data_IF_988225961656
#
_entry.id   IF_988225961656
#
_cell.length_a   1.000
_cell.length_b   1.000
_cell.length_c   1.000
_cell.angle_alpha   90.00
_cell.angle_beta   90.00
_cell.angle_gamma   90.00
#
_symmetry.space_group_name_H-M   'P 1'
#
loop_
_entity.id
_entity.type
_entity.pdbx_description
1 polymer ?
#
# COMPACT_ATOMS: atom_id res chain seq x y z
N UNK A 1 8.71 -11.69 32.08
CA UNK A 1 8.27 -11.14 33.28
C UNK A 1 7.59 -11.46 34.61
N UNK A 2 6.32 -11.18 34.46
CA UNK A 2 5.13 -11.96 35.69
C UNK A 2 5.21 -13.63 35.82
N UNK A 3 5.59 -14.59 34.89
CA UNK A 3 5.33 -15.92 34.65
C UNK A 3 7.40 -16.28 35.12
N UNK A 4 8.18 -15.47 34.30
CA UNK A 4 9.32 -15.80 35.35
C UNK A 4 9.73 -15.91 36.57
N UNK A 5 9.31 -14.20 37.50
CA UNK A 5 9.06 -14.21 38.99
C UNK A 5 8.30 -15.20 39.60
N UNK A 6 7.53 -15.64 39.26
CA UNK A 6 6.60 -16.52 39.84
C UNK A 6 7.45 -18.44 40.11
N UNK A 7 8.17 -18.34 38.62
CA UNK A 7 9.15 -19.57 38.38
C UNK A 7 10.44 -19.48 39.49
N UNK A 8 10.64 -18.19 40.27
CA UNK A 8 11.24 -17.68 41.45
C UNK A 8 10.69 -18.07 43.26
N UNK A 9 9.38 -18.21 43.13
CA UNK A 9 8.54 -17.75 44.45
C UNK A 9 8.65 -16.73 44.59
N UNK A 10 8.99 -15.83 43.45
CA UNK A 10 9.12 -13.75 44.40
C UNK A 10 7.58 -13.67 44.19
N UNK A 11 6.68 -13.98 43.58
CA UNK A 11 5.48 -13.63 43.15
C UNK A 11 3.79 -14.43 43.39
N UNK A 12 3.38 -13.74 44.61
CA UNK A 12 2.18 -14.50 44.90
C UNK A 12 0.77 -14.42 43.67
N UNK A 13 -0.13 -14.88 43.52
CA UNK A 13 -1.50 -14.47 42.51
C UNK A 13 -2.01 -13.20 43.14
N UNK A 14 -1.92 -12.73 44.23
CA UNK A 14 -2.23 -11.61 44.52
C UNK A 14 -1.83 -10.64 43.68
N UNK A 15 -0.32 -10.71 43.66
CA UNK A 15 0.19 -9.46 42.96
C UNK A 15 0.12 -10.08 41.57
N UNK A 16 0.40 -10.77 40.98
CA UNK A 16 0.46 -11.39 39.84
C UNK A 16 -0.91 -10.91 38.56
N UNK A 17 -2.43 -11.21 39.46
CA UNK A 17 -3.27 -11.14 38.85
C UNK A 17 -3.80 -9.20 38.65
N UNK A 18 -3.64 -8.89 39.25
CA UNK A 18 -3.41 -7.29 38.87
C UNK A 18 -2.66 -6.67 37.91
N UNK A 19 -1.20 -7.16 38.18
CA UNK A 19 -0.32 -6.56 36.91
C UNK A 19 -0.48 -7.72 35.38
N UNK A 20 -1.20 -8.58 36.05
CA UNK A 20 -1.69 -9.30 34.31
C UNK A 20 -2.57 -8.31 33.62
N UNK A 21 -3.83 -8.06 34.62
CA UNK A 21 -4.66 -6.78 33.98
C UNK A 21 -4.34 -5.41 33.03
N UNK A 22 -2.97 -4.90 34.39
CA UNK A 22 -2.29 -3.68 33.59
C UNK A 22 -1.89 -3.88 32.36
N UNK A 23 -0.82 -5.22 32.35
CA UNK A 23 -0.66 -5.34 31.09
C UNK A 23 -1.13 -5.47 29.99
N UNK A 24 -2.01 -6.04 30.15
CA UNK A 24 -2.96 -6.12 29.10
C UNK A 24 -3.74 -4.94 28.23
N UNK A 25 -3.83 -4.20 28.96
CA UNK A 25 -3.49 -2.89 29.08
C UNK A 25 -2.58 -2.04 27.98
N UNK A 26 -1.21 -2.37 28.62
CA UNK A 26 0.01 -1.67 27.93
C UNK A 26 0.03 -2.53 26.81
N UNK A 27 -0.48 -3.27 26.37
CA UNK A 27 -0.15 -3.89 24.54
C UNK A 27 -0.94 -3.04 23.78
N UNK A 28 -1.75 -2.15 24.16
CA UNK A 28 -2.39 -1.37 23.15
C UNK A 28 -1.09 -0.08 22.94
N UNK A 29 -0.36 0.40 23.55
CA UNK A 29 0.73 1.31 23.16
C UNK A 29 1.26 0.97 21.66
N UNK A 30 1.36 -0.42 21.44
CA UNK A 30 1.78 -0.69 20.02
C UNK A 30 0.68 -0.38 18.97
N UNK A 31 -0.23 -0.49 19.50
CA UNK A 31 -1.64 -0.02 18.61
C UNK A 31 -1.87 0.95 18.29
N UNK A 32 -1.51 2.23 19.68
CA UNK A 32 -1.68 3.29 19.75
C UNK A 32 -0.59 4.28 18.49
N UNK A 33 0.80 3.78 18.68
CA UNK A 33 1.75 4.19 18.02
C UNK A 33 1.40 4.06 16.19
N UNK A 34 1.10 2.57 16.08
CA UNK A 34 1.06 2.19 14.58
C UNK A 34 -0.50 2.81 14.05
N UNK A 35 -1.11 3.24 14.86
CA UNK A 35 -2.34 4.02 14.01
C UNK A 35 -1.98 5.46 14.01
N UNK A 36 -1.09 5.81 14.73
CA UNK A 36 -0.64 7.13 14.34
C UNK A 36 -0.38 7.36 12.89
N UNK A 37 -1.22 8.67 11.92
CA UNK A 37 -0.89 8.42 10.68
C UNK A 37 -1.40 7.57 9.21
N UNK A 38 -2.35 6.21 10.45
CA UNK A 38 -2.97 5.07 9.33
C UNK A 38 -4.83 5.87 8.74
N UNK A 39 -4.71 5.14 8.20
CA UNK A 39 -6.12 5.19 7.57
C UNK A 39 -7.44 4.98 9.04
N UNK A 40 -8.65 5.80 8.30
CA UNK A 40 -9.72 6.10 9.77
C UNK A 40 -10.12 4.34 10.32
N UNK A 41 -10.21 3.56 9.39
CA UNK A 41 -10.41 1.98 9.90
C UNK A 41 -9.27 2.03 10.26
N UNK A 42 -8.15 1.65 10.36
CA UNK A 42 -6.78 1.82 11.11
C UNK A 42 -7.20 1.83 12.64
N UNK A 43 -7.25 3.55 12.28
CA UNK A 43 -7.80 4.28 13.70
C UNK A 43 -8.71 3.91 14.46
N UNK A 44 -10.18 3.30 13.94
CA UNK A 44 -11.07 2.47 14.80
C UNK A 44 -10.79 1.46 15.09
N UNK A 45 -10.00 0.65 14.43
CA UNK A 45 -9.47 -0.93 14.89
C UNK A 45 -8.52 -0.45 16.60
N UNK A 46 -7.87 0.38 16.55
CA UNK A 46 -6.89 0.57 17.56
C UNK A 46 -7.54 1.36 18.45
N UNK A 47 -8.76 1.92 18.62
CA UNK A 47 -9.25 2.89 19.37
C UNK A 47 -10.57 1.50 20.12
N UNK A 48 -11.11 0.65 18.49
CA UNK A 48 -11.77 -0.34 19.38
C UNK A 48 -10.80 -1.62 20.09
N UNK A 49 -9.93 -1.60 20.13
CA UNK A 49 -8.64 -2.56 20.42
C UNK A 49 -8.95 -1.94 22.15
N UNK A 50 -8.21 -1.14 22.39
CA UNK A 50 -8.14 0.35 23.32
C UNK A 50 -9.25 0.10 24.16
N UNK A 51 -10.25 0.43 23.97
CA UNK A 51 -11.44 0.84 24.12
C UNK A 51 -12.03 -0.52 24.80
N UNK A 52 -11.58 -1.93 24.42
CA UNK A 52 -12.33 -3.44 24.95
C UNK A 52 -11.44 -3.43 26.00
N UNK A 53 -10.08 -3.34 25.80
CA UNK A 53 -9.04 -3.78 27.00
C UNK A 53 -9.27 -2.98 27.92
N UNK A 54 -9.52 -1.46 28.12
CA UNK A 54 -9.45 -0.89 29.24
C UNK A 54 -11.05 -1.02 30.14
N UNK A 55 -11.99 -1.27 29.00
CA UNK A 55 -13.56 -1.07 29.70
C UNK A 55 -13.45 -2.68 30.09
N UNK A 56 -12.88 -3.69 29.84
CA UNK A 56 -12.78 -5.28 30.33
C UNK A 56 -12.24 -5.19 31.71
N UNK A 57 -11.14 -4.23 31.62
CA UNK A 57 -10.30 -4.29 33.06
C UNK A 57 -11.15 -3.63 33.87
N UNK A 58 -11.57 -2.72 33.57
CA UNK A 58 -12.89 -1.61 34.59
C UNK A 58 -13.74 -2.68 35.34
N UNK A 59 -14.66 -3.26 34.25
CA UNK A 59 -15.17 -4.07 34.20
C UNK A 59 -15.33 -5.54 35.26
N UNK A 60 -13.75 -5.72 35.38
CA UNK A 60 -13.59 -6.95 36.11
C UNK A 60 -13.24 -6.47 37.32
N UNK A 61 -12.41 -5.64 37.27
CA UNK A 61 -11.79 -4.97 38.58
C UNK A 61 -12.38 -5.76 39.84
N UNK A 62 -14.13 -4.93 39.83
CA UNK A 62 -14.82 -5.31 41.22
C UNK A 62 -14.97 -6.68 41.40
N UNK A 63 -14.20 -7.62 40.85
CA UNK A 63 -14.86 -9.37 40.51
C UNK A 63 -13.32 -9.84 40.62
N UNK A 64 -12.56 -9.10 40.69
CA UNK A 64 -10.77 -9.56 41.07
C UNK A 64 -10.19 -10.42 42.30
N UNK A 65 -11.57 -10.64 43.63
CA UNK A 65 -11.52 -11.80 43.87
C UNK A 65 -12.12 -12.85 44.16
N UNK A 66 -13.32 -12.77 43.26
CA UNK A 66 -14.30 -13.82 42.89
C UNK A 66 -13.08 -14.84 41.40
N UNK A 67 -12.26 -14.12 40.69
CA UNK A 67 -11.71 -14.38 40.14
C UNK A 67 -11.05 -15.45 40.20
N UNK A 68 -9.81 -14.81 41.41
CA UNK A 68 -8.59 -15.16 41.73
C UNK A 68 -9.38 -16.70 42.70
N UNK A 69 -10.25 -16.56 43.83
CA UNK A 69 -10.89 -17.70 43.94
C UNK A 69 -10.85 -19.06 42.48
N UNK A 70 -11.43 -18.70 42.21
CA UNK A 70 -12.12 -19.59 40.99
C UNK A 70 -10.35 -20.14 40.09
N UNK A 71 -9.59 -19.22 40.22
CA UNK A 71 -8.33 -19.76 39.42
C UNK A 71 -7.40 -20.21 40.77
N UNK A 72 -7.24 -20.29 41.59
CA UNK A 72 -6.75 -21.00 42.50
C UNK A 72 -6.92 -22.45 42.60
N UNK A 73 -8.18 -22.86 41.53
CA UNK A 73 -8.35 -23.79 41.74
C UNK A 73 -8.20 -24.79 39.93
N UNK A 74 -7.65 -23.98 39.22
CA UNK A 74 -7.42 -24.24 37.98
C UNK A 74 -6.06 -25.27 37.55
N UNK A 75 -5.00 -24.73 38.43
CA UNK A 75 -3.78 -25.81 38.94
C UNK A 75 -3.11 -25.85 40.18
N UNK A 76 -2.55 -26.61 40.54
CA UNK A 76 -1.55 -26.76 41.62
C UNK A 76 -0.73 -25.62 41.52
N UNK A 77 0.06 -25.28 40.67
CA UNK A 77 1.10 -24.46 40.58
C UNK A 77 1.15 -22.69 40.34
N UNK A 78 1.60 -21.98 40.69
CA UNK A 78 1.34 -20.27 40.40
C UNK A 78 1.61 -20.32 39.50
N UNK A 79 2.64 -20.40 38.27
CA UNK A 79 2.89 -20.19 37.06
C UNK A 79 1.59 -20.86 36.32
N UNK A 80 1.40 -21.78 36.26
CA UNK A 80 -0.19 -21.98 35.41
C UNK A 80 -0.69 -21.42 36.06
N UNK A 81 -1.84 -20.88 37.36
CA UNK A 81 -2.70 -20.27 37.28
C UNK A 81 -2.49 -19.02 36.77
N UNK A 82 -1.28 -18.47 36.76
CA UNK A 82 -1.35 -16.77 36.09
C UNK A 82 -1.68 -17.18 34.74
N UNK A 83 -0.98 -18.47 33.90
CA UNK A 83 -1.56 -18.17 32.30
C UNK A 83 -2.76 -18.73 32.46
N UNK A 84 -3.34 -19.44 32.99
CA UNK A 84 -5.02 -19.97 33.02
C UNK A 84 -5.97 -18.27 33.07
N UNK A 85 -5.24 -17.71 34.39
CA UNK A 85 -5.87 -16.43 34.81
C UNK A 85 -5.91 -14.99 33.07
N UNK A 86 -5.11 -15.31 32.59
CA UNK A 86 -4.61 -14.31 31.45
C UNK A 86 -5.60 -14.88 30.61
N UNK A 87 -5.63 -16.57 30.23
CA UNK A 87 -6.42 -16.70 29.18
C UNK A 87 -8.00 -16.67 30.02
N UNK A 88 -8.83 -17.21 30.67
CA UNK A 88 -9.87 -17.39 31.05
C UNK A 88 -10.33 -15.64 30.97
N UNK A 89 -9.47 -14.49 31.31
CA UNK A 89 -9.85 -13.28 31.46
C UNK A 89 -9.99 -12.99 30.07
N UNK A 90 -9.10 -13.14 29.05
CA UNK A 90 -9.15 -12.48 27.66
C UNK A 90 -10.51 -13.13 27.04
N UNK A 91 -10.97 -14.70 27.02
CA UNK A 91 -11.89 -15.07 26.84
C UNK A 91 -13.08 -14.94 27.70
N UNK A 92 -13.31 -14.41 28.46
CA UNK A 92 -14.45 -14.05 29.29
C UNK A 92 -14.78 -12.69 29.03
N UNK A 93 -13.90 -11.37 28.52
CA UNK A 93 -14.06 -10.07 27.76
C UNK A 93 -14.40 -10.59 26.33
N UNK A 94 -13.74 -11.66 25.82
CA UNK A 94 -14.31 -11.60 24.55
C UNK A 94 -16.00 -12.38 24.37
N UNK A 95 -16.58 -12.94 25.11
CA UNK A 95 -17.89 -13.72 25.23
C UNK A 95 -18.66 -12.64 25.70
N UNK A 96 -18.16 -11.73 26.56
CA UNK A 96 -18.99 -10.79 26.77
C UNK A 96 -19.18 -9.43 26.26
N UNK A 97 -18.05 -9.09 25.50
CA UNK A 97 -18.43 -8.24 24.47
C UNK A 97 -18.75 -8.54 23.01
N UNK A 98 -18.57 -9.96 22.03
CA UNK A 98 -18.79 -10.66 21.16
C UNK A 98 -20.79 -10.14 20.65
N UNK A 99 -21.48 -10.10 21.29
CA UNK A 99 -22.82 -9.83 21.40
C UNK A 99 -23.30 -8.55 21.31
N UNK A 100 -22.47 -7.82 21.80
CA UNK A 100 -22.33 -5.93 21.61
C UNK A 100 -21.77 -5.39 20.49
N UNK A 101 -20.76 -6.41 20.01
CA UNK A 101 -19.35 -5.96 18.30
C UNK A 101 -20.26 -4.73 17.67
N UNK A 102 -21.49 -5.35 17.64
CA UNK A 102 -22.41 -4.20 16.37
C UNK A 102 -22.69 -2.65 16.85
N UNK A 103 -22.90 -2.41 18.03
CA UNK A 103 -23.62 -1.36 18.64
C UNK A 103 -21.92 -0.70 19.05
N UNK A 104 -21.03 -1.40 19.59
CA UNK A 104 -19.84 -0.71 19.71
C UNK A 104 -19.10 -0.41 18.62
N UNK A 105 -18.78 -1.20 17.63
CA UNK A 105 -18.39 -0.45 16.29
C UNK A 105 -19.24 0.51 15.59
N UNK A 106 -20.34 0.67 16.33
CA UNK A 106 -21.31 1.77 15.36
C UNK A 106 -21.02 2.93 16.87
N UNK A 107 -20.36 3.10 17.69
CA UNK A 107 -20.15 3.74 18.82
C UNK A 107 -18.88 3.92 18.64
N UNK A 108 -17.61 3.52 18.05
CA UNK A 108 -16.04 3.98 17.72
C UNK A 108 -16.10 4.72 16.55
N UNK A 109 -17.12 4.24 15.94
CA UNK A 109 -17.30 4.99 14.18
C UNK A 109 -18.13 6.58 14.54
N UNK A 110 -18.57 6.59 15.70
CA UNK A 110 -19.31 7.97 16.00
C UNK A 110 -18.18 8.72 16.90
N UNK A 111 -17.47 8.13 17.27
CA UNK A 111 -16.16 8.39 18.24
C UNK A 111 -14.85 9.58 17.44
N UNK A 112 -14.87 8.23 16.40
CA UNK A 112 -13.91 8.45 15.06
C UNK A 112 -14.55 8.47 14.23
N UNK A 113 -15.38 9.34 13.95
CA UNK A 113 -16.44 9.94 12.46
C UNK A 113 -15.10 9.83 11.30
N UNK A 114 -15.74 8.94 10.08
CA UNK A 114 -15.16 9.14 8.73
C UNK A 114 -15.50 10.49 8.66
N UNK A 115 -14.46 11.32 8.55
CA UNK A 115 -14.36 12.79 8.08
C UNK A 115 -15.22 13.31 6.80
N UNK A 116 -16.53 13.89 7.38
CA UNK A 116 -17.17 14.88 6.32
C UNK A 116 -16.05 15.75 5.64
N UNK A 117 -15.42 15.12 4.72
CA UNK A 117 -14.29 15.87 3.97
C UNK A 117 -13.35 14.74 3.43
N UNK A 118 -13.58 13.65 3.31
CA UNK A 118 -12.83 12.89 2.50
C UNK A 118 -14.23 12.33 1.35
N UNK A 119 -14.09 12.94 0.48
CA UNK A 119 -14.72 12.16 -0.39
C UNK A 119 -14.00 10.82 -0.97
N UNK A 120 -15.07 9.67 -0.54
CA UNK A 120 -14.00 8.72 -0.45
C UNK A 120 -13.71 8.68 -2.32
N UNK A 121 -12.51 8.29 -2.15
CA UNK A 121 -11.73 8.14 -3.62
C UNK A 121 -12.64 7.38 -4.11
N UNK A 122 -13.18 7.45 -5.22
CA UNK A 122 -14.06 6.46 -6.35
C UNK A 122 -14.15 7.31 -7.77
N UNK A 123 -14.45 6.43 -8.60
CA UNK A 123 -14.70 6.94 -10.04
C UNK A 123 -15.11 8.11 -10.42
N UNK A 124 -14.79 9.20 -10.47
CA UNK A 124 -16.00 10.24 -10.87
C UNK A 124 -16.47 10.82 -12.54
N UNK A 125 -16.47 9.76 -13.05
CA UNK A 125 -16.85 10.09 -14.81
C UNK A 125 -17.67 8.86 -14.90
N UNK A 126 -17.38 7.67 -14.61
CA UNK A 126 -18.09 6.10 -14.67
C UNK A 126 -19.71 6.57 -13.95
N UNK A 127 -20.54 6.64 -15.27
CA UNK A 127 -21.97 6.73 -15.06
C UNK A 127 -22.53 5.40 -15.37
N UNK A 128 -23.43 4.80 -14.64
CA UNK A 128 -23.87 3.78 -15.25
C UNK A 128 -25.31 3.93 -15.91
N UNK A 129 -25.73 5.32 -15.98
CA UNK A 129 -26.61 5.21 -16.78
C UNK A 129 -26.39 5.52 -18.34
N UNK A 130 -25.34 5.50 -18.92
CA UNK A 130 -24.99 6.10 -20.14
C UNK A 130 -24.52 4.45 -20.74
N UNK A 131 -24.53 3.56 -20.01
CA UNK A 131 -24.03 2.21 -20.59
C UNK A 131 -25.07 1.24 -21.63
N UNK A 132 -26.26 2.60 -22.10
CA UNK A 132 -27.00 1.79 -23.37
C UNK A 132 -26.12 2.69 -24.47
N UNK A 133 -25.08 3.84 -24.52
CA UNK A 133 -24.67 4.44 -25.10
C UNK A 133 -23.26 4.29 -25.51
N UNK A 134 -22.96 3.10 -26.02
CA UNK A 134 -21.27 2.44 -25.89
C UNK A 134 -20.64 3.15 -26.09
N UNK A 135 -20.26 4.05 -27.17
CA UNK A 135 -19.61 5.37 -27.37
C UNK A 135 -19.42 6.08 -26.61
N UNK A 136 -20.61 6.64 -25.58
CA UNK A 136 -20.23 7.75 -24.66
C UNK A 136 -19.35 6.95 -23.24
N UNK A 137 -19.83 5.88 -22.73
CA UNK A 137 -19.28 4.99 -22.06
C UNK A 137 -18.22 4.94 -22.13
N UNK A 138 -17.33 4.69 -23.23
CA UNK A 138 -16.00 4.62 -23.75
C UNK A 138 -15.51 5.76 -23.55
N UNK A 139 -15.87 6.65 -24.05
CA UNK A 139 -15.48 8.05 -23.49
C UNK A 139 -15.24 8.53 -21.98
N UNK A 140 -16.13 7.97 -21.67
CA UNK A 140 -16.34 7.95 -19.62
C UNK A 140 -15.39 7.62 -19.14
N UNK A 141 -14.94 5.75 -19.50
CA UNK A 141 -13.88 5.28 -19.10
C UNK A 141 -13.10 5.49 -19.36
N UNK A 142 -12.60 6.46 -20.33
CA UNK A 142 -11.27 6.58 -21.06
C UNK A 142 -10.30 7.97 -20.09
N UNK A 143 -11.64 8.78 -19.73
CA UNK A 143 -11.97 10.31 -18.86
C UNK A 143 -11.37 9.55 -17.19
N UNK A 144 -11.97 8.76 -17.08
CA UNK A 144 -11.31 7.58 -15.79
C UNK A 144 -10.05 6.94 -15.63
N UNK A 145 -9.76 6.80 -16.59
CA UNK A 145 -8.27 6.17 -17.19
C UNK A 145 -7.21 6.77 -17.20
N UNK A 146 -7.35 8.12 -17.31
CA UNK A 146 -6.50 9.27 -17.76
C UNK A 146 -6.60 9.69 -16.46
N UNK A 147 -7.56 9.90 -15.81
CA UNK A 147 -7.66 10.03 -13.87
C UNK A 147 -6.65 9.13 -13.32
N UNK A 148 -6.67 7.93 -13.69
CA UNK A 148 -5.88 6.96 -13.03
C UNK A 148 -4.36 7.42 -13.73
N UNK A 149 -4.07 7.69 -14.65
CA UNK A 149 -2.45 7.76 -14.82
C UNK A 149 -2.12 9.32 -14.23
N UNK A 150 -2.85 9.89 -14.18
CA UNK A 150 -2.09 11.14 -13.61
C UNK A 150 -1.66 11.08 -11.97
N UNK A 151 -2.38 9.68 -11.46
CA UNK A 151 -2.07 9.57 -9.98
C UNK A 151 -0.49 8.79 -10.00
N UNK A 152 -0.40 7.79 -10.91
CA UNK A 152 0.64 7.11 -11.69
C UNK A 152 1.72 7.78 -11.92
N UNK A 153 1.13 9.32 -12.65
CA UNK A 153 2.36 10.13 -13.22
C UNK A 153 2.91 10.52 -11.26
N UNK A 154 1.83 10.88 -10.47
CA UNK A 154 2.59 11.74 -9.71
C UNK A 154 3.29 10.71 -8.54
N UNK A 155 2.90 9.02 -8.31
CA UNK A 155 3.67 8.29 -8.35
C UNK A 155 4.68 8.04 -8.06
N UNK A 156 4.97 8.29 -9.69
CA UNK A 156 6.19 8.34 -10.45
C UNK A 156 7.10 9.15 -10.27
N UNK A 157 7.09 10.63 -10.11
CA UNK A 157 7.75 11.43 -9.68
C UNK A 157 8.10 11.81 -8.69
N UNK A 158 7.20 11.76 -7.55
CA UNK A 158 7.39 11.77 -5.93
C UNK A 158 8.51 10.50 -5.54
N UNK A 159 8.52 9.29 -6.32
CA UNK A 159 9.19 8.20 -6.01
C UNK A 159 10.62 8.84 -5.81
N UNK A 160 11.29 9.51 -6.98
CA UNK A 160 12.42 9.83 -6.78
C UNK A 160 13.01 10.30 -5.48
N UNK A 161 12.10 11.54 -5.13
CA UNK A 161 12.04 12.67 -4.10
C UNK A 161 12.82 11.78 -2.46
N UNK A 162 11.54 10.09 -2.51
CA UNK A 162 11.70 9.66 -1.19
C UNK A 162 13.51 9.38 -1.26
N UNK A 163 14.08 8.81 -2.20
CA UNK A 163 15.01 7.99 -2.17
C UNK A 163 16.26 9.42 -1.65
N UNK A 164 15.93 10.49 -2.25
CA UNK A 164 16.44 11.74 -1.90
C UNK A 164 17.28 12.03 -0.81
N UNK A 165 15.16 12.31 -0.02
CA UNK A 165 15.32 12.63 1.27
C UNK A 165 15.16 12.00 2.24
N UNK A 166 15.03 10.88 2.02
CA UNK A 166 14.31 9.91 3.30
C UNK A 166 12.90 10.55 3.35
N UNK A 167 12.24 10.79 3.35
CA UNK A 167 10.76 11.06 3.67
C UNK A 167 9.89 9.97 4.10
N UNK A 168 9.97 9.31 4.52
CA UNK A 168 8.82 8.65 5.55
C UNK A 168 7.40 9.12 5.07
N UNK A 169 6.88 10.23 5.11
CA UNK A 169 5.63 10.67 4.91
C UNK A 169 4.60 10.74 3.62
N UNK A 170 6.26 11.04 2.86
CA UNK A 170 5.84 10.75 1.24
C UNK A 170 5.90 9.47 1.01
N UNK A 171 6.93 8.58 1.49
CA UNK A 171 6.93 7.12 1.04
C UNK A 171 5.46 6.58 0.99
N UNK A 172 4.56 7.01 2.82
CA UNK A 172 3.17 6.60 2.84
C UNK A 172 2.18 7.04 2.10
N UNK A 173 2.38 7.83 1.89
CA UNK A 173 1.48 8.64 0.99
C UNK A 173 1.73 8.16 -0.59
N UNK A 174 2.84 7.81 -1.21
CA UNK A 174 2.73 7.09 -2.48
C UNK A 174 2.02 5.47 -2.36
N UNK A 175 2.30 5.05 -0.91
CA UNK A 175 1.41 3.69 -1.06
C UNK A 175 0.21 3.67 -0.79
N UNK A 176 -0.39 4.74 -0.53
CA UNK A 176 -1.62 4.98 -0.23
C UNK A 176 -2.49 5.83 -1.48
N UNK A 177 -1.20 6.20 -2.31
CA UNK A 177 -2.24 6.57 -3.82
C UNK A 177 -2.09 5.31 -4.90
N UNK A 178 -1.66 3.87 -4.52
CA UNK A 178 -1.43 2.69 -5.35
C UNK A 178 -3.04 2.17 -4.66
N UNK A 179 -3.51 1.92 -3.50
CA UNK A 179 -4.67 1.92 -3.44
C UNK A 179 -5.73 2.39 -4.36
N UNK A 180 -5.66 3.29 -4.44
CA UNK A 180 -6.57 4.65 -5.21
C UNK A 180 -6.06 4.05 -6.30
N UNK A 181 -5.39 3.56 -7.35
CA UNK A 181 -5.20 3.32 -8.76
C UNK A 181 -5.84 1.73 -8.74
N UNK A 182 -5.68 1.06 -7.92
CA UNK A 182 -6.05 -0.67 -7.36
C UNK A 182 -7.73 -0.04 -7.81
N UNK A 183 -8.27 0.35 -7.28
CA UNK A 183 -9.92 1.30 -6.75
C UNK A 183 -10.41 1.36 -8.65
N UNK A 184 -9.53 2.24 -9.02
CA UNK A 184 -10.09 2.60 -10.69
C UNK A 184 -9.79 1.75 -11.27
N UNK A 185 -8.72 0.85 -11.22
CA UNK A 185 -8.53 -0.04 -12.09
C UNK A 185 -9.82 -1.10 -12.58
N UNK A 186 -9.97 -1.93 -11.07
CA UNK A 186 -11.38 -2.42 -10.58
C UNK A 186 -12.68 -1.71 -11.13
N UNK A 187 -12.84 -0.55 -10.78
CA UNK A 187 -14.08 0.55 -11.38
C UNK A 187 -14.26 0.30 -12.84
N UNK A 188 -13.20 1.10 -13.38
CA UNK A 188 -12.79 0.92 -15.13
C UNK A 188 -13.47 -0.50 -15.46
N UNK A 189 -13.22 -1.67 -14.82
CA UNK A 189 -13.01 -3.12 -15.79
C UNK A 189 -14.43 -3.77 -15.38
N UNK A 190 -14.76 -3.24 -14.36
CA UNK A 190 -16.07 -3.77 -14.05
C UNK A 190 -17.37 -2.72 -14.80
N UNK A 191 -16.81 -1.60 -15.04
CA UNK A 191 -17.53 -0.64 -15.89
C UNK A 191 -17.82 -1.20 -17.43
N UNK A 192 -16.47 -1.49 -17.65
CA UNK A 192 -16.40 -2.07 -19.57
C UNK A 192 -17.32 -3.18 -19.60
N UNK A 193 -16.86 -4.12 -18.20
CA UNK A 193 -17.20 -5.72 -18.49
C UNK A 193 -19.46 -5.10 -18.87
N UNK A 194 -19.68 -4.21 -18.32
CA UNK A 194 -21.05 -3.97 -17.91
C UNK A 194 -21.71 -3.31 -19.38
N UNK A 195 -20.58 -2.51 -20.14
CA UNK A 195 -20.73 -2.47 -21.59
C UNK A 195 -20.93 -3.18 -22.84
N UNK A 196 -20.02 -4.54 -22.46
CA UNK A 196 -19.69 -5.43 -23.48
C UNK A 196 -20.58 -6.29 -23.20
N UNK A 197 -21.89 -6.81 -21.93
CA UNK A 197 -22.94 -7.19 -22.25
C UNK A 197 -23.77 -6.41 -23.53
N UNK A 198 -24.10 -5.43 -23.82
CA UNK A 198 -24.26 -4.81 -25.18
C UNK A 198 -23.68 -5.25 -26.19
N UNK A 199 -24.41 -5.35 -27.31
CA UNK A 199 -23.43 -5.78 -28.89
C UNK A 199 -22.92 -4.15 -29.03
N UNK A 200 -21.76 -4.75 -28.81
CA UNK A 200 -20.45 -3.58 -29.37
C UNK A 200 -19.99 -3.54 -30.88
N UNK A 201 -20.06 -2.33 -31.54
CA UNK A 201 -19.29 -2.39 -32.77
C UNK A 201 -17.65 -2.71 -32.66
N UNK A 202 -17.18 -3.45 -33.99
CA UNK A 202 -15.61 -3.95 -34.09
C UNK A 202 -14.53 -2.77 -33.26
N UNK A 203 -15.03 -1.43 -33.98
CA UNK A 203 -14.47 -0.23 -33.37
C UNK A 203 -14.42 -0.08 -31.46
N UNK A 204 -15.85 -0.02 -31.36
CA UNK A 204 -16.26 0.15 -29.81
C UNK A 204 -15.37 -1.27 -29.18
N UNK A 205 -15.58 -2.59 -29.44
CA UNK A 205 -14.97 -3.55 -29.14
C UNK A 205 -13.03 -3.00 -28.86
N UNK A 206 -12.76 -2.82 -29.64
CA UNK A 206 -11.19 -2.42 -30.09
C UNK A 206 -10.94 -1.36 -28.50
N UNK A 207 -11.55 -0.57 -28.88
CA UNK A 207 -11.40 0.89 -27.79
C UNK A 207 -11.68 0.19 -26.76
N UNK A 208 -12.28 -0.62 -26.27
CA UNK A 208 -12.71 -1.32 -24.71
C UNK A 208 -11.37 -1.98 -24.66
N UNK A 209 -11.06 -2.78 -25.61
CA UNK A 209 -9.46 -3.22 -25.44
C UNK A 209 -8.49 -2.51 -24.90
N UNK A 210 -8.11 -1.35 -25.93
CA UNK A 210 -7.48 -0.18 -25.45
C UNK A 210 -7.14 0.02 -24.29
N UNK A 211 -8.27 0.46 -23.61
CA UNK A 211 -8.69 1.13 -22.08
C UNK A 211 -8.17 0.05 -21.10
N UNK A 212 -8.72 -0.94 -21.23
CA UNK A 212 -8.10 -2.67 -20.20
C UNK A 212 -6.85 -2.58 -20.35
N UNK A 213 -6.70 -2.82 -21.87
CA UNK A 213 -4.65 -2.65 -21.74
C UNK A 213 -4.14 -1.81 -20.97
N UNK A 214 -4.44 -0.03 -21.10
CA UNK A 214 -4.06 1.19 -20.16
C UNK A 214 -4.32 0.76 -19.27
N UNK A 215 -5.21 0.98 -18.30
CA UNK A 215 -5.32 0.52 -17.01
C UNK A 215 -4.62 -0.77 -16.36
N UNK A 216 -4.59 -1.42 -16.97
CA UNK A 216 -3.70 -2.46 -16.47
C UNK A 216 -2.34 -2.37 -16.65
N UNK A 217 -1.91 -1.68 -17.55
CA UNK A 217 -0.41 -0.81 -17.14
C UNK A 217 -0.13 -0.35 -16.33
N UNK A 218 -1.29 0.68 -16.26
CA UNK A 218 -1.24 1.82 -15.10
C UNK A 218 -1.45 0.97 -13.52
N UNK A 219 -1.45 0.17 -13.28
CA UNK A 219 -1.57 -0.86 -12.25
C UNK A 219 0.07 -1.43 -12.10
N UNK A 220 0.08 -1.89 -12.96
CA UNK A 220 1.30 -2.46 -12.73
C UNK A 220 2.78 -2.15 -12.74
N UNK A 221 2.57 -0.41 -13.38
CA UNK A 221 3.17 0.48 -12.97
C UNK A 221 2.97 0.98 -11.39
N UNK A 222 1.96 1.02 -11.00
CA UNK A 222 1.83 1.24 -9.54
C UNK A 222 2.43 0.35 -8.32
N UNK A 223 2.15 -0.59 -9.13
CA UNK A 223 2.56 -2.21 -8.45
C UNK A 223 4.17 -1.85 -8.15
N UNK A 224 4.65 -1.60 -9.10
CA UNK A 224 6.53 -1.58 -9.37
C UNK A 224 6.84 -0.29 -8.76
N UNK A 225 6.07 0.83 -8.29
CA UNK A 225 6.27 2.29 -7.19
C UNK A 225 6.26 1.58 -5.76
N UNK A 226 4.86 1.18 -5.83
CA UNK A 226 4.73 0.75 -3.75
C UNK A 226 5.49 -0.39 -3.88
N UNK A 227 5.35 -1.61 -3.88
CA UNK A 227 6.17 -2.98 -3.94
C UNK A 227 7.35 -3.42 -4.23
N UNK A 228 7.91 -2.17 -4.72
CA UNK A 228 9.30 -2.81 -5.74
C UNK A 228 9.83 -1.44 -4.99
N UNK A 229 9.71 -0.58 -5.62
CA UNK A 229 10.41 0.90 -5.03
C UNK A 229 10.70 1.34 -3.72
N UNK A 230 9.43 1.43 -3.37
CA UNK A 230 9.11 1.43 -1.91
C UNK A 230 9.58 1.29 -0.58
N UNK A 231 9.94 -0.15 -1.24
CA UNK A 231 10.26 -1.34 -0.39
C UNK A 231 11.96 -1.34 -0.54
N UNK A 232 12.16 -0.66 -1.41
CA UNK A 232 14.13 -0.58 -1.69
C UNK A 232 13.80 0.79 -1.12
N UNK A 233 13.39 2.01 -0.89
CA UNK A 233 13.51 2.90 0.05
C UNK A 233 13.36 2.77 1.47
N UNK A 234 12.50 2.07 1.67
CA UNK A 234 12.38 1.73 3.26
C UNK A 234 13.43 1.00 3.21
N UNK A 235 14.14 0.36 2.54
CA UNK A 235 15.35 -0.73 3.36
C UNK A 235 16.53 0.20 3.31
N UNK A 236 16.19 1.46 2.10
CA UNK A 236 17.55 2.20 2.75
C UNK A 236 17.38 3.02 3.51
N UNK A 237 16.51 4.11 4.18
CA UNK A 237 16.53 4.41 5.18
C UNK A 237 16.43 3.87 6.50
N UNK A 238 16.23 2.73 6.56
CA UNK A 238 15.88 1.28 7.43
C UNK A 238 17.71 1.46 8.19
N UNK A 239 18.30 1.22 6.87
CA UNK A 239 20.14 0.45 7.26
C UNK A 239 20.76 1.57 7.00
N UNK A 240 20.12 2.67 6.91
CA UNK A 240 20.89 4.64 7.15
C UNK A 240 22.21 4.32 6.12
N UNK A 241 21.85 4.00 5.10
CA UNK A 241 22.99 3.98 3.91
C UNK A 241 22.31 5.27 2.79
N UNK A 242 23.41 5.54 2.29
CA UNK A 242 23.31 6.64 1.38
C UNK A 242 24.02 6.41 0.02
N UNK A 243 23.58 7.03 -1.05
CA UNK A 243 23.80 6.58 -2.80
C UNK A 243 24.95 7.58 -2.48
N UNK A 244 25.94 6.98 -3.48
CA UNK A 244 27.14 8.26 -3.60
C UNK A 244 26.66 8.97 -4.60
N UNK A 245 27.17 10.72 -4.71
CA UNK A 245 26.46 11.19 -5.81
C UNK A 245 26.52 11.52 -7.17
N UNK A 246 27.52 10.69 -7.56
CA UNK A 246 27.06 10.24 -8.79
C UNK A 246 26.16 8.79 -9.03
N UNK A 247 26.20 8.20 -8.34
CA UNK A 247 24.88 6.99 -7.97
C UNK A 247 23.83 7.68 -7.84
N UNK A 248 23.39 9.01 -7.17
CA UNK A 248 22.46 8.95 -7.14
C UNK A 248 21.59 10.45 -8.24
N UNK A 249 22.85 10.84 -8.91
CA UNK A 249 22.58 11.71 -10.09
C UNK A 249 22.26 10.89 -11.47
N UNK A 250 22.74 9.64 -11.41
CA UNK A 250 22.74 8.46 -12.43
C UNK A 250 21.10 7.72 -12.61
N UNK A 251 20.65 7.73 -11.31
CA UNK A 251 19.26 7.34 -10.88
C UNK A 251 18.44 8.25 -11.83
N UNK A 252 18.68 9.71 -10.81
CA UNK A 252 17.83 10.77 -10.70
C UNK A 252 17.31 10.76 -12.80
N UNK A 253 18.53 11.13 -13.43
CA UNK A 253 18.66 11.29 -15.08
C UNK A 253 17.91 9.79 -15.66
N UNK A 254 17.90 8.98 -15.03
CA UNK A 254 17.57 7.80 -15.67
C UNK A 254 15.61 7.31 -15.35
N UNK A 255 15.16 8.12 -14.70
CA UNK A 255 13.86 8.15 -14.06
C UNK A 255 13.54 9.26 -14.22
N UNK A 256 13.84 10.87 -14.63
CA UNK A 256 13.46 11.52 -15.45
C UNK A 256 13.44 11.47 -16.88
N UNK A 257 13.96 10.25 -17.78
CA UNK A 257 14.04 9.33 -19.38
C UNK A 257 12.41 8.72 -19.20
N UNK A 258 12.50 8.04 -17.90
CA UNK A 258 11.36 6.89 -17.87
C UNK A 258 9.85 8.10 -17.63
N UNK A 259 10.31 9.11 -16.56
CA UNK A 259 8.99 10.23 -17.06
C UNK A 259 8.83 10.39 -18.11
N UNK A 260 9.39 11.17 -19.06
CA UNK A 260 9.06 11.62 -19.91
C UNK A 260 8.52 10.95 -21.20
N UNK A 261 8.97 9.27 -20.96
CA UNK A 261 8.51 8.51 -22.11
C UNK A 261 7.11 8.01 -21.18
N UNK A 262 7.03 8.19 -19.84
CA UNK A 262 5.11 8.07 -19.33
C UNK A 262 4.02 9.50 -19.68
N UNK A 263 4.82 10.56 -19.88
CA UNK A 263 4.12 11.81 -20.21
C UNK A 263 3.56 11.54 -22.19
N UNK A 264 4.55 11.46 -22.88
CA UNK A 264 4.06 10.51 -24.21
C UNK A 264 3.31 9.16 -24.48
N UNK A 265 3.66 8.57 -23.15
CA UNK A 265 2.18 7.62 -23.41
C UNK A 265 1.10 7.84 -23.04
N UNK A 266 0.36 8.85 -22.20
CA UNK A 266 -0.52 10.17 -21.54
C UNK A 266 -0.97 10.44 -22.90
N UNK A 267 -0.12 11.27 -23.40
CA UNK A 267 -0.57 11.84 -24.80
C UNK A 267 -0.90 10.95 -26.22
N UNK A 268 -0.20 9.86 -26.28
CA UNK A 268 -0.12 8.96 -27.78
C UNK A 268 -1.62 8.43 -26.96
N UNK A 269 -2.15 7.37 -25.60
CA UNK A 269 -3.40 7.06 -25.50
C UNK A 269 -4.28 8.30 -25.90
N UNK A 270 -4.17 9.24 -24.90
CA UNK A 270 -5.44 10.35 -25.14
C UNK A 270 -5.88 11.14 -26.50
N UNK A 271 -4.71 10.48 -27.92
CA UNK A 271 -5.12 11.56 -28.96
C UNK A 271 -4.81 10.40 -29.96
N UNK A 272 -4.67 8.93 -29.57
CA UNK A 272 -4.73 7.87 -30.12
C UNK A 272 -3.68 8.11 -31.47
N UNK A 273 -2.36 8.77 -31.20
CA UNK A 273 -1.43 9.52 -31.82
C UNK A 273 -0.58 8.20 -32.33
N UNK A 274 -0.37 7.76 -33.62
CA UNK A 274 0.43 6.95 -33.67
C UNK A 274 1.74 7.00 -33.59
N UNK A 275 2.58 8.47 -34.25
CA UNK A 275 3.86 8.57 -34.45
C UNK A 275 4.13 8.92 -32.67
N UNK A 276 3.25 9.22 -32.02
CA UNK A 276 3.79 9.29 -30.63
C UNK A 276 3.86 7.74 -30.04
N UNK A 277 3.07 6.53 -30.68
CA UNK A 277 3.21 5.35 -30.33
C UNK A 277 4.84 4.66 -30.50
N UNK A 278 4.74 5.36 -31.50
CA UNK A 278 5.98 4.87 -32.62
C UNK A 278 7.03 5.65 -31.92
N UNK A 279 7.38 6.77 -30.84
CA UNK A 279 8.25 7.30 -30.36
C UNK A 279 8.58 6.85 -29.33
N UNK A 280 7.97 6.18 -28.60
CA UNK A 280 8.12 5.37 -27.36
C UNK A 280 8.16 4.13 -27.64
N UNK A 281 8.19 3.13 -28.78
CA UNK A 281 8.77 1.96 -29.00
C UNK A 281 10.14 2.38 -29.60
N UNK A 282 10.79 3.22 -30.12
CA UNK A 282 12.14 3.74 -30.56
C UNK A 282 13.20 4.29 -28.74
N UNK A 283 11.67 4.56 -28.37
CA UNK A 283 12.59 5.35 -26.78
C UNK A 283 12.50 3.82 -25.67
N UNK A 284 12.06 3.11 -26.18
CA UNK A 284 12.53 1.40 -25.57
C UNK A 284 13.79 0.90 -25.45
N UNK A 285 14.51 1.46 -27.17
CA UNK A 285 15.81 1.12 -27.33
C UNK A 285 16.24 1.62 -26.66
N UNK A 286 16.66 2.74 -26.68
CA UNK A 286 17.72 3.75 -25.84
C UNK A 286 17.54 3.57 -24.38
N UNK A 287 16.06 3.65 -24.10
CA UNK A 287 16.51 3.59 -22.41
C UNK A 287 17.09 2.24 -21.69
N UNK A 288 16.79 1.10 -22.67
CA UNK A 288 17.20 -0.02 -22.30
C UNK A 288 19.08 -0.59 -22.31
N UNK A 289 19.45 0.63 -23.39
CA UNK A 289 20.64 0.72 -23.81
C UNK A 289 21.31 1.63 -22.41
N UNK A 290 20.85 2.86 -21.80
CA UNK A 290 20.92 3.47 -21.11
C UNK A 290 20.76 3.24 -19.77
N UNK A 291 19.85 1.78 -19.50
CA UNK A 291 20.25 1.27 -18.47
C UNK A 291 21.55 -0.01 -18.27
N UNK A 292 22.05 0.14 -19.28
CA UNK A 292 23.15 -1.29 -19.41
C UNK A 292 24.59 -0.28 -19.21
N UNK A 293 24.04 0.96 -19.51
CA UNK A 293 25.47 1.45 -19.53
C UNK A 293 25.40 2.20 -17.82
N UNK A 294 24.86 2.63 -17.28
CA UNK A 294 24.75 2.85 -16.03
C UNK A 294 25.03 2.11 -15.48
N UNK A 295 24.32 0.15 -15.29
CA UNK A 295 24.58 -0.55 -14.36
C UNK A 295 26.42 -0.54 -14.72
N UNK A 296 27.04 -0.61 -15.96
CA UNK A 296 28.50 -0.74 -15.84
C UNK A 296 29.18 0.04 -15.01
N UNK A 297 28.72 1.28 -15.60
CA UNK A 297 29.11 2.44 -14.75
C UNK A 297 29.22 2.11 -13.10
N UNK A 298 28.04 1.92 -12.67
CA UNK A 298 28.11 1.18 -11.05
C UNK A 298 29.05 -0.11 -10.82
N UNK A 299 29.31 -0.94 -12.12
CA UNK A 299 30.43 -1.79 -11.48
C UNK A 299 31.87 -1.53 -11.54
N UNK A 300 31.95 -0.51 -12.31
CA UNK A 300 33.32 0.34 -12.58
C UNK A 300 33.75 0.96 -11.09
N UNK A 301 32.50 1.20 -10.23
CA UNK A 301 32.48 2.15 -9.32
C UNK A 301 32.67 1.14 -7.77
N UNK A 302 32.56 -0.39 -8.30
CA UNK A 302 32.23 -0.97 -7.10
C UNK A 302 33.80 -1.62 -7.27
N UNK A 303 34.58 -1.89 -8.35
CA UNK A 303 35.95 -2.20 -8.42
C UNK A 303 36.74 -1.54 -8.54
N UNK A 304 36.45 -0.28 -7.93
CA UNK A 304 37.56 0.95 -7.21
C UNK A 304 37.15 0.89 -5.62
N UNK A 305 36.49 0.36 -5.22
CA UNK A 305 36.36 -0.05 -4.35
C UNK A 305 35.52 1.30 -3.28
N UNK A 306 34.55 1.91 -4.29
CA UNK A 306 33.98 2.70 -3.29
C UNK A 306 33.06 2.48 -2.25
N UNK A 307 33.02 2.71 -0.99
CA UNK A 307 32.53 2.08 0.43
C UNK A 307 30.91 2.34 -0.20
N UNK A 308 30.22 3.59 -0.22
CA UNK A 308 29.07 3.72 -0.58
C UNK A 308 28.64 2.92 -2.03
N UNK A 309 28.98 2.67 -2.72
CA UNK A 309 28.49 2.23 -3.64
C UNK A 309 28.52 0.52 -3.82
N UNK A 310 29.53 -0.09 -2.03
CA UNK A 310 29.55 -1.08 -2.09
C UNK A 310 27.86 -1.35 -0.92
N UNK A 311 27.65 -0.68 0.03
CA UNK A 311 26.89 -0.74 0.98
C UNK A 311 25.45 -0.03 0.17
N UNK A 312 25.43 0.15 -0.98
CA UNK A 312 23.50 0.22 -1.60
C UNK A 312 23.89 -0.35 -2.81
N UNK A 313 24.81 -1.41 -3.27
CA UNK A 313 24.98 -1.90 -4.54
C UNK A 313 23.57 -2.14 -5.05
N UNK A 314 23.47 -3.22 -3.78
CA UNK A 314 21.89 -4.25 -4.53
C UNK A 314 20.74 -3.25 -4.44
N UNK A 315 20.01 -2.50 -3.73
CA UNK A 315 19.87 -0.89 -3.96
C UNK A 315 19.41 -0.28 -5.53
N UNK A 316 20.77 -0.04 -5.65
CA UNK A 316 21.04 0.86 -7.05
C UNK A 316 20.77 0.22 -8.10
N UNK A 317 21.33 -1.33 -8.15
CA UNK A 317 20.88 -1.87 -9.38
C UNK A 317 19.38 -2.71 -9.46
N UNK A 318 18.69 -2.34 -8.37
CA UNK A 318 17.45 -3.02 -8.34
C UNK A 318 16.57 -1.77 -8.56
N UNK A 319 16.85 -0.38 -8.30
CA UNK A 319 15.89 0.63 -8.84
C UNK A 319 16.35 0.90 -10.11
N UNK A 320 17.51 0.58 -10.77
CA UNK A 320 17.51 0.40 -12.41
C UNK A 320 16.76 -0.17 -12.94
N UNK A 321 17.02 -1.50 -12.44
CA UNK A 321 15.66 -2.38 -13.09
C UNK A 321 14.16 -2.15 -12.79
N UNK A 322 13.76 -1.52 -12.08
CA UNK A 322 12.38 -1.60 -11.90
C UNK A 322 12.43 -0.29 -12.73
N UNK A 323 12.77 0.76 -12.78
CA UNK A 323 12.47 1.76 -14.10
C UNK A 323 12.62 1.13 -14.90
N UNK A 324 13.65 0.30 -15.72
CA UNK A 324 13.40 -0.52 -16.96
C UNK A 324 12.18 -1.03 -16.51
N UNK A 325 11.74 -2.06 -15.78
CA UNK A 325 10.23 -2.61 -15.87
C UNK A 325 9.11 -1.50 -16.04
N UNK A 326 9.27 -0.36 -15.31
CA UNK A 326 8.18 0.41 -15.66
C UNK A 326 8.30 0.77 -16.93
N UNK A 327 9.32 1.45 -17.55
CA UNK A 327 9.32 1.88 -19.14
C UNK A 327 8.66 0.75 -20.18
N UNK A 328 9.16 -0.51 -19.35
CA UNK A 328 7.84 -1.55 -20.71
C UNK A 328 6.88 -1.64 -20.36
N UNK A 329 6.03 -1.18 -19.14
CA UNK A 329 4.52 -0.97 -19.13
C UNK A 329 3.87 -0.52 -19.94
N UNK A 330 5.12 1.11 -19.74
CA UNK A 330 4.58 2.54 -20.82
C UNK A 330 4.65 1.70 -22.08
N UNK A 331 5.41 1.58 -22.95
CA UNK A 331 5.79 1.12 -23.76
C UNK A 331 4.39 -0.18 -24.48
N UNK A 332 4.24 -0.73 -23.19
CA UNK A 332 3.27 -1.47 -23.83
C UNK A 332 1.60 -0.90 -24.12
N UNK A 333 1.05 0.40 -23.35
CA UNK A 333 0.23 1.01 -24.15
C UNK A 333 0.54 1.34 -25.24
N UNK A 334 1.24 1.33 -26.36
CA UNK A 334 1.51 1.76 -27.40
C UNK A 334 1.00 0.63 -28.72
N UNK A 335 1.04 -1.07 -28.09
CA UNK A 335 0.57 -2.20 -28.71
C UNK A 335 -0.79 -1.64 -29.47
N UNK A 336 -1.81 -1.11 -28.69
CA UNK A 336 -3.09 -1.46 -28.80
C UNK A 336 -3.51 -0.12 -30.37
N UNK A 337 -2.77 0.80 -29.75
CA UNK A 337 -2.97 2.13 -30.70
C UNK A 337 -2.49 1.82 -31.88
N UNK A 338 -0.82 0.46 -32.09
CA UNK A 338 -0.64 0.56 -33.09
C UNK A 338 -1.16 -0.31 -34.12
N UNK A 339 -1.62 -1.56 -33.48
CA UNK A 339 -2.59 -2.72 -33.83
C UNK A 339 -4.00 -1.63 -34.72
N UNK A 340 -4.19 -0.50 -34.64
CA UNK A 340 -5.50 -0.09 -35.38
C UNK A 340 -5.30 -0.02 -37.01
N UNK A 341 -4.33 -0.36 -37.57
CA UNK A 341 -4.62 -0.60 -38.90
C UNK A 341 -3.66 -1.37 -39.76
N UNK A 342 -3.49 -3.07 -38.97
CA UNK A 342 -3.01 -3.63 -39.69
C UNK A 342 -1.27 -4.14 -39.77
N UNK A 343 -0.57 -3.76 -39.20
CA UNK A 343 0.49 -3.97 -38.93
C UNK A 343 0.97 -4.47 -37.87
#
# INVERSE_FOLDING_TARGET
MVLALSLQDLMTLNVAIPIILGANIGTCAAAIVTSMGANVEARQVAAAHIFFKVLGVIIFFPFIGLFRYIIEYTASDIPRQIANAHTMFNVAIAVMFLPFADPLANLIRKMIPEGEGEERFGPKYLDPHVLNTPALALGQATREALRMSDIVQWMLRESISVFQTNNRDLLYKIEQRDDEVDLLDREIKLYLTRIAQTTLTPAESKREFEIIAFTSNMENIGDIIDKNLMELAKKKITSGVSFSDEGMKEIVDFHQKVVENFDISISAFASRNKDLAHTILRHKVHLGEMERDLRQAHINRLHMGLQEAIDTSAIHLDILSNLKRINSHITNISYPILEENGE
#
